data_IF_499710178184
#
_entry.id   IF_499710178184
#
_cell.length_a   1.000
_cell.length_b   1.000
_cell.length_c   1.000
_cell.angle_alpha   90.00
_cell.angle_beta   90.00
_cell.angle_gamma   90.00
#
_symmetry.space_group_name_H-M   'P 1'
#
loop_
_entity.id
_entity.type
_entity.pdbx_description
1 polymer ?
#
# COMPACT_ATOMS: atom_id res chain seq x y z
N UNK A 1 20.32 -27.02 -7.25
CA UNK A 1 20.11 -26.43 -7.51
C UNK A 1 19.81 -25.30 -6.95
N UNK A 2 19.87 -25.42 -7.05
CA UNK A 2 19.46 -24.63 -6.66
C UNK A 2 19.40 -24.12 -6.51
N UNK A 3 19.21 -23.27 -6.59
CA UNK A 3 19.02 -22.66 -6.38
C UNK A 3 18.59 -21.74 -5.86
N UNK A 4 18.60 -21.96 -5.97
CA UNK A 4 18.26 -21.23 -5.95
C UNK A 4 17.58 -20.34 -4.97
N UNK A 5 17.46 -20.33 -4.69
CA UNK A 5 16.81 -19.14 -4.70
C UNK A 5 17.51 -18.36 -4.64
N UNK A 6 17.88 -18.63 -4.78
CA UNK A 6 18.44 -17.34 -4.17
C UNK A 6 17.82 -16.58 -5.12
N UNK A 7 17.39 -16.42 -6.39
CA UNK A 7 17.01 -15.66 -6.72
C UNK A 7 15.73 -15.06 -6.44
N UNK A 8 15.95 -14.63 -5.36
CA UNK A 8 14.47 -14.36 -4.64
C UNK A 8 14.08 -12.92 -5.64
N UNK A 9 15.00 -12.13 -6.11
CA UNK A 9 14.42 -11.11 -6.60
C UNK A 9 13.66 -11.43 -7.74
N UNK A 10 14.38 -12.48 -8.80
CA UNK A 10 13.96 -12.43 -10.01
C UNK A 10 12.27 -12.58 -10.25
N UNK A 11 11.52 -12.91 -9.70
CA UNK A 11 10.19 -12.61 -9.72
C UNK A 11 9.28 -12.14 -9.06
N UNK A 12 10.42 -11.45 -8.02
CA UNK A 12 9.43 -10.50 -6.81
C UNK A 12 8.95 -9.41 -7.31
N UNK A 13 7.93 -8.70 -7.40
CA UNK A 13 7.89 -7.45 -7.39
C UNK A 13 6.95 -6.67 -6.16
N UNK A 14 7.69 -5.01 -6.10
CA UNK A 14 7.37 -4.53 -4.59
C UNK A 14 6.20 -3.41 -5.49
N UNK A 15 5.12 -3.07 -5.03
CA UNK A 15 4.68 -1.82 -5.44
C UNK A 15 3.76 -1.29 -4.09
N UNK A 16 3.71 0.47 -4.00
CA UNK A 16 3.39 0.96 -2.76
C UNK A 16 1.86 1.15 -3.78
N UNK A 17 0.85 1.18 -2.87
CA UNK A 17 -0.50 1.24 -3.51
C UNK A 17 -1.13 2.82 -2.28
N UNK A 18 -1.33 3.80 -3.33
CA UNK A 18 -2.44 4.39 -2.27
C UNK A 18 -4.04 4.43 -2.84
N UNK A 19 -4.88 4.24 -1.74
CA UNK A 19 -5.86 3.47 -2.16
C UNK A 19 -6.94 5.05 -1.54
N UNK A 20 -7.50 5.66 -2.62
CA UNK A 20 -7.70 7.00 -1.80
C UNK A 20 -9.57 7.15 -1.88
N UNK A 21 -10.05 7.55 -1.25
CA UNK A 21 -11.39 7.54 -0.93
C UNK A 21 -12.11 8.84 -0.23
N UNK A 22 -13.24 8.42 -0.06
CA UNK A 22 -14.29 9.47 0.61
C UNK A 22 -14.83 8.88 1.61
N UNK A 23 -15.12 9.33 2.97
CA UNK A 23 -16.37 8.60 3.66
C UNK A 23 -18.12 9.31 2.98
N UNK A 24 -18.58 8.10 3.39
CA UNK A 24 -20.29 8.20 2.67
C UNK A 24 -20.81 8.59 4.15
N UNK A 25 -21.69 8.83 4.49
CA UNK A 25 -23.05 8.41 5.27
C UNK A 25 -22.45 7.27 6.62
N UNK A 26 -21.49 8.14 7.06
CA UNK A 26 -20.79 7.91 8.11
C UNK A 26 -22.15 8.06 9.49
N UNK A 27 -22.23 7.01 10.25
CA UNK A 27 -23.24 6.78 11.26
C UNK A 27 -22.24 8.00 12.52
N UNK A 28 -22.99 8.37 13.50
CA UNK A 28 -22.75 9.29 14.85
C UNK A 28 -21.67 8.55 15.44
N UNK A 29 -21.65 7.34 15.47
CA UNK A 29 -21.07 6.63 16.04
C UNK A 29 -19.64 5.95 15.34
N UNK A 30 -19.68 5.90 13.92
CA UNK A 30 -18.64 6.25 13.41
C UNK A 30 -17.56 7.38 12.90
N UNK A 31 -18.10 8.25 13.14
CA UNK A 31 -17.47 9.61 12.86
C UNK A 31 -16.98 10.26 14.67
N UNK A 32 -17.73 9.93 15.87
CA UNK A 32 -17.39 10.28 16.83
C UNK A 32 -16.11 9.22 16.75
N UNK A 33 -15.86 8.00 16.38
CA UNK A 33 -14.82 6.90 16.87
C UNK A 33 -13.58 7.99 16.40
N UNK A 34 -13.51 7.97 14.62
CA UNK A 34 -12.76 8.73 13.88
C UNK A 34 -12.49 9.73 14.38
N UNK A 35 -13.27 11.07 15.01
CA UNK A 35 -12.77 12.55 15.49
C UNK A 35 -11.92 11.77 16.65
N UNK A 36 -11.98 10.82 17.50
CA UNK A 36 -11.40 10.46 18.78
C UNK A 36 -9.92 9.84 17.95
N UNK A 37 -9.58 9.20 17.65
CA UNK A 37 -8.61 8.48 16.64
C UNK A 37 -7.54 9.38 15.79
N UNK A 38 -8.09 10.95 15.78
CA UNK A 38 -7.45 11.16 14.35
C UNK A 38 -5.72 11.33 15.09
N UNK A 39 -5.49 11.40 16.19
CA UNK A 39 -3.98 11.96 16.23
C UNK A 39 -3.46 10.66 16.14
N UNK A 40 -4.12 9.50 15.71
CA UNK A 40 -3.25 7.84 15.59
C UNK A 40 -3.48 7.51 14.13
N UNK A 41 -4.08 8.58 13.39
CA UNK A 41 -4.49 8.35 12.20
C UNK A 41 -3.47 9.84 11.51
N UNK A 42 -2.80 10.56 12.08
CA UNK A 42 -2.26 11.64 11.15
C UNK A 42 -1.77 11.58 9.82
N UNK A 43 -1.80 12.47 9.24
CA UNK A 43 -0.82 12.13 7.95
C UNK A 43 0.51 12.17 8.18
N UNK A 44 1.46 12.24 9.15
CA UNK A 44 2.44 12.55 9.19
C UNK A 44 2.77 10.65 9.57
N UNK A 45 2.04 10.07 9.90
CA UNK A 45 2.41 8.73 10.06
C UNK A 45 1.64 8.08 8.66
N UNK A 46 2.33 8.07 7.27
CA UNK A 46 2.19 8.15 6.07
C UNK A 46 3.28 7.32 5.71
N UNK A 47 3.05 5.94 6.37
CA UNK A 47 4.38 4.66 5.97
C UNK A 47 3.47 3.88 4.87
N UNK A 48 3.78 3.49 4.19
CA UNK A 48 2.85 2.18 2.91
C UNK A 48 3.54 0.94 4.27
N UNK A 49 2.65 -0.02 4.18
CA UNK A 49 2.76 -0.98 5.15
C UNK A 49 2.29 -2.40 4.45
N UNK A 50 2.69 -3.74 4.84
CA UNK A 50 1.59 -4.43 4.63
C UNK A 50 -0.11 -4.85 4.51
N UNK A 51 -0.19 -4.07 6.44
CA UNK A 51 -1.19 -3.78 6.29
C UNK A 51 -1.92 -2.91 6.43
N UNK A 52 -1.67 -1.97 5.81
CA UNK A 52 -2.20 -0.71 5.37
C UNK A 52 -2.46 0.32 6.23
N UNK A 53 -1.83 1.33 6.06
CA UNK A 53 -1.51 2.79 6.90
C UNK A 53 -2.60 3.56 6.63
N UNK A 54 -3.97 4.04 7.34
CA UNK A 54 -5.10 5.07 7.39
C UNK A 54 -5.02 5.91 7.70
N UNK A 55 -5.30 7.29 7.14
CA UNK A 55 -5.14 8.34 7.56
C UNK A 55 -6.10 9.08 7.09
N UNK A 56 -6.66 10.10 7.78
CA UNK A 56 -7.65 10.95 6.60
C UNK A 56 -7.23 12.29 7.31
N UNK A 57 -8.47 13.10 6.91
CA UNK A 57 -8.34 14.79 6.98
C UNK A 57 -9.08 14.89 8.43
N UNK A 58 -8.75 16.12 8.72
CA UNK A 58 -9.45 16.61 10.41
C UNK A 58 -11.02 17.08 9.82
N UNK A 59 -11.14 17.21 8.93
CA UNK A 59 -13.27 17.15 8.42
C UNK A 59 -13.72 16.20 8.34
N UNK A 60 -12.63 14.73 8.57
CA UNK A 60 -12.96 13.42 8.08
C UNK A 60 -14.03 13.85 7.22
N UNK A 61 -13.55 13.65 5.78
CA UNK A 61 -14.41 14.02 4.75
C UNK A 61 -13.24 12.81 3.72
N UNK A 62 -12.28 12.78 3.55
CA UNK A 62 -11.34 11.68 2.39
C UNK A 62 -10.15 11.15 3.69
N UNK A 63 -10.11 9.49 3.13
CA UNK A 63 -9.11 8.98 3.67
C UNK A 63 -8.10 8.45 2.29
N UNK A 64 -7.16 8.15 3.10
CA UNK A 64 -5.84 7.43 2.08
C UNK A 64 -5.76 6.19 2.71
N UNK A 65 -5.42 4.89 2.35
CA UNK A 65 -4.76 3.74 2.77
C UNK A 65 -3.67 3.28 1.98
N UNK A 66 -2.43 3.05 2.62
CA UNK A 66 -1.16 3.37 1.65
C UNK A 66 -0.73 1.75 2.27
N UNK A 67 -0.42 0.93 1.50
CA UNK A 67 -0.26 -0.47 1.06
C UNK A 67 1.16 -0.55 0.34
N UNK A 68 2.05 -1.61 1.28
CA UNK A 68 3.05 -1.97 0.65
C UNK A 68 2.58 -3.50 -0.29
N UNK A 69 2.61 -3.77 -1.60
CA UNK A 69 2.31 -4.92 -1.81
C UNK A 69 3.29 -5.71 -2.59
N UNK A 70 3.82 -6.80 -2.17
CA UNK A 70 4.67 -7.54 -2.61
C UNK A 70 3.57 -8.98 -3.39
N UNK A 71 4.28 -8.57 -5.05
CA UNK A 71 3.93 -9.85 -5.67
C UNK A 71 5.38 -11.06 -5.81
N UNK A 72 4.91 -11.69 -5.24
CA UNK A 72 6.07 -13.06 -5.27
C UNK A 72 6.16 -13.81 -7.05
N UNK A 73 7.18 -14.20 -7.28
CA UNK A 73 7.12 -15.44 -8.65
C UNK A 73 5.64 -14.66 -9.80
N UNK A 74 6.26 -13.29 -9.94
CA UNK A 74 5.75 -13.01 -11.16
C UNK A 74 6.03 -13.44 -12.32
N UNK A 75 5.24 -14.58 -13.19
CA UNK A 75 5.70 -14.94 -14.00
C UNK A 75 5.53 -14.05 -15.41
N UNK A 76 6.64 -13.76 -16.03
CA UNK A 76 6.80 -13.02 -17.43
C UNK A 76 6.04 -13.63 -18.74
N UNK A 77 5.74 -14.78 -18.52
CA UNK A 77 4.82 -15.35 -19.22
C UNK A 77 3.24 -15.30 -19.14
N UNK A 78 3.16 -15.01 -18.12
CA UNK A 78 1.57 -14.31 -17.85
C UNK A 78 1.14 -13.63 -18.28
N UNK A 79 -0.43 -13.74 -18.65
CA UNK A 79 -1.23 -12.84 -19.16
C UNK A 79 -1.28 -11.58 -17.66
N UNK A 80 -1.37 -12.11 -16.88
CA UNK A 80 -1.50 -11.37 -15.51
C UNK A 80 -1.01 -10.13 -15.41
N UNK A 81 -0.82 -8.82 -15.18
CA UNK A 81 0.06 -7.71 -14.53
C UNK A 81 -0.04 -7.39 -13.36
N UNK A 82 1.33 -7.79 -12.68
CA UNK A 82 1.39 -7.25 -11.66
C UNK A 82 1.15 -6.10 -10.94
N UNK A 83 0.97 -4.96 -11.88
CA UNK A 83 0.36 -3.48 -11.75
C UNK A 83 -0.65 -3.39 -11.30
N UNK A 84 -1.74 -3.88 -11.54
CA UNK A 84 -2.74 -4.84 -11.57
C UNK A 84 -3.30 -5.27 -10.64
N UNK A 85 -2.70 -6.56 -10.61
CA UNK A 85 -3.32 -7.17 -9.10
C UNK A 85 -2.22 -6.61 -7.92
N UNK A 86 -1.48 -5.27 -7.73
CA UNK A 86 -1.16 -4.78 -6.70
C UNK A 86 -2.44 -3.60 -6.65
N UNK A 87 -2.89 -3.35 -7.24
CA UNK A 87 -4.18 -2.57 -7.51
C UNK A 87 -5.27 -2.87 -6.72
N UNK A 88 -5.55 -4.14 -7.23
CA UNK A 88 -7.29 -5.05 -6.92
C UNK A 88 -6.62 -5.54 -5.44
N UNK A 89 -5.74 -5.73 -5.08
CA UNK A 89 -5.11 -6.10 -4.05
C UNK A 89 -5.21 -5.48 -2.77
N UNK A 90 -4.83 -4.47 -2.88
CA UNK A 90 -5.09 -3.20 -2.24
C UNK A 90 -6.47 -2.33 -1.77
N UNK A 91 -7.61 -2.84 -3.12
CA UNK A 91 -8.13 -2.16 -3.01
C UNK A 91 -9.27 -2.97 -2.32
N UNK A 92 -9.14 -4.08 -2.80
CA UNK A 92 -10.11 -5.52 -1.62
C UNK A 92 -9.76 -5.14 -0.27
N UNK A 93 -8.10 -5.14 0.47
CA UNK A 93 -7.82 -4.82 1.39
C UNK A 93 -8.73 -3.81 1.75
N UNK A 94 -8.43 -2.79 0.83
CA UNK A 94 -9.05 -1.71 1.67
C UNK A 94 -10.30 -1.59 2.05
N UNK A 95 -11.27 -1.74 1.09
CA UNK A 95 -12.96 -2.40 1.16
C UNK A 95 -13.08 -3.20 2.29
N UNK A 96 -12.07 -4.39 2.98
CA UNK A 96 -12.27 -5.59 3.56
C UNK A 96 -12.56 -4.29 5.01
N UNK A 97 -11.25 -3.46 5.45
CA UNK A 97 -11.04 -2.99 6.17
C UNK A 97 -12.18 -1.93 6.91
N UNK A 98 -12.47 -0.94 5.24
CA UNK A 98 -13.53 -0.15 5.53
C UNK A 98 -15.02 -0.36 6.06
N UNK A 99 -15.17 -1.69 5.12
CA UNK A 99 -16.79 -2.33 5.44
C UNK A 99 -16.24 -2.84 7.32
N UNK A 100 -15.76 -3.64 7.88
CA UNK A 100 -15.17 -4.50 8.86
C UNK A 100 -15.19 -2.96 9.92
N UNK A 101 -14.90 -1.82 9.69
CA UNK A 101 -15.35 -0.80 10.38
C UNK A 101 -16.17 -0.21 11.13
N UNK A 102 -17.00 -0.56 9.58
CA UNK A 102 -18.11 0.32 9.53
C UNK A 102 -18.03 1.92 9.23
N UNK A 103 -17.04 2.29 8.35
CA UNK A 103 -17.12 2.94 7.67
C UNK A 103 -17.63 3.09 6.31
N UNK A 104 -19.13 4.15 6.37
CA UNK A 104 -19.58 4.26 4.78
C UNK A 104 -18.24 5.26 3.93
N UNK A 105 -18.06 4.23 2.90
CA UNK A 105 -17.17 4.70 1.64
C UNK A 105 -17.36 4.76 0.33
N UNK A 106 -16.54 5.37 -0.42
CA UNK A 106 -16.75 5.48 -2.01
C UNK A 106 -15.14 5.85 -2.05
N UNK A 107 -14.53 4.44 -3.28
CA UNK A 107 -13.27 4.78 -3.30
C UNK A 107 -13.34 5.61 -4.76
N UNK A 108 -12.21 6.17 -4.49
CA UNK A 108 -11.59 7.50 -5.82
C UNK A 108 -10.78 7.19 -6.66
N UNK A 109 -9.80 7.46 -6.22
CA UNK A 109 -8.41 6.32 -7.02
C UNK A 109 -7.56 5.62 -6.59
N UNK A 110 -6.98 5.18 -6.86
CA UNK A 110 -5.90 3.88 -6.50
C UNK A 110 -4.39 4.02 -7.45
N UNK A 111 -3.75 4.86 -6.90
CA UNK A 111 -2.11 4.63 -7.64
C UNK A 111 -1.66 3.35 -7.11
N UNK A 112 -0.81 3.35 -8.23
CA UNK A 112 0.44 1.93 -7.98
C UNK A 112 1.48 2.34 -8.21
N UNK A 113 2.05 2.33 -7.81
CA UNK A 113 3.77 3.10 -8.03
C UNK A 113 4.85 1.17 -8.07
N UNK A 114 5.40 1.27 -8.72
CA UNK A 114 6.15 -0.30 -8.46
C UNK A 114 8.03 0.67 -8.16
N UNK A 115 8.00 -0.33 -6.69
CA UNK A 115 9.53 0.25 -6.72
C UNK A 115 10.18 -0.72 -6.04
N UNK A 116 9.90 -1.73 -7.15
CA UNK A 116 10.95 -3.08 -7.04
C UNK A 116 12.50 -2.67 -7.23
N UNK A 117 12.63 -2.02 -8.16
CA UNK A 117 14.10 -1.01 -8.55
C UNK A 117 14.46 -0.69 -6.93
N UNK A 118 14.08 0.33 -6.51
CA UNK A 118 14.44 1.16 -5.23
C UNK A 118 14.74 0.03 -4.33
N UNK A 119 14.02 -1.20 -3.99
CA UNK A 119 13.51 -1.86 -3.27
C UNK A 119 15.15 -2.98 -3.14
N UNK A 120 15.64 -3.33 -4.58
CA UNK A 120 16.37 -3.77 -4.60
C UNK A 120 17.67 -3.33 -4.48
N UNK A 121 17.46 -1.36 -4.61
CA UNK A 121 18.99 -1.10 -4.38
C UNK A 121 19.56 -0.74 -3.20
N UNK A 122 18.22 -0.84 -2.17
CA UNK A 122 18.22 -0.68 -0.85
C UNK A 122 18.59 -1.75 -0.40
N UNK A 123 18.25 -3.36 -1.01
CA UNK A 123 19.29 -4.74 -0.19
C UNK A 123 20.23 -4.89 -0.37
N UNK A 124 20.71 -3.96 -1.61
CA UNK A 124 22.34 -4.40 -1.74
C UNK A 124 23.49 -3.62 -1.15
N UNK A 125 24.42 -4.20 -0.65
CA UNK A 125 25.64 -4.15 0.23
C UNK A 125 25.81 -2.70 -0.13
N UNK A 126 26.17 -1.58 1.03
CA UNK A 126 26.22 -0.43 0.74
C UNK A 126 27.67 -0.44 0.39
N UNK A 127 28.14 0.49 -1.20
CA UNK A 127 29.53 0.51 -1.44
C UNK A 127 29.63 1.90 -1.82
N UNK A 128 30.40 2.49 -1.36
CA UNK A 128 30.85 3.46 -1.02
C UNK A 128 31.77 4.06 -2.11
N UNK A 129 32.48 3.22 -2.68
CA UNK A 129 33.00 3.03 -3.72
C UNK A 129 32.49 4.14 -4.57
N UNK A 130 32.73 4.50 -5.11
CA UNK A 130 32.54 4.89 -6.48
C UNK A 130 32.55 5.90 -5.89
N UNK A 131 32.46 6.05 -5.67
CA UNK A 131 32.50 7.36 -5.71
C UNK A 131 33.16 7.87 -5.67
N UNK A 132 33.49 7.34 -5.90
CA UNK A 132 34.10 8.35 -5.86
C UNK A 132 34.29 9.09 -7.28
N UNK A 133 34.18 8.89 -7.12
CA UNK A 133 34.44 8.93 -8.05
C UNK A 133 34.81 9.42 -8.23
#
# INVERSE_FOLDING_TARGET
MDQPSAAPSTGTRVFRVTVRGRFRDLSDAARHFLAAAQSEHDIFRSAYTAEGTFTYDERITFFNLRYEVRIDHADPSSDDDPTGMAGVTAEVEAETFLTTMGFGHQLLKTEVVDVSAVWTSLRRPYNPVPSTR
#
